data_IF_972723312555
#
_entry.id   IF_972723312555
#
_cell.length_a   1.000
_cell.length_b   1.000
_cell.length_c   1.000
_cell.angle_alpha   90.00
_cell.angle_beta   90.00
_cell.angle_gamma   90.00
#
_symmetry.space_group_name_H-M   'P 1'
#
loop_
_entity.id
_entity.type
_entity.pdbx_description
1 polymer ?
#
# COMPACT_ATOMS: atom_id res chain seq x y z
N UNK A 1 -14.43 -6.93 -3.30
CA UNK A 1 -15.00 -8.50 -2.86
C UNK A 1 -14.92 -8.76 -4.63
N UNK A 2 -15.97 -8.22 -5.27
CA UNK A 2 -16.08 -9.01 -6.48
C UNK A 2 -15.04 -8.31 -8.18
N UNK A 3 -15.42 -6.77 -7.95
CA UNK A 3 -14.72 -6.55 -8.75
C UNK A 3 -12.83 -5.55 -8.61
N UNK A 4 -12.91 -5.34 -7.42
CA UNK A 4 -11.77 -4.99 -6.70
C UNK A 4 -10.66 -5.86 -6.92
N UNK A 5 -9.26 -5.12 -7.62
CA UNK A 5 -8.05 -6.08 -7.58
C UNK A 5 -6.72 -4.93 -7.43
N UNK A 6 -5.24 -5.72 -6.94
CA UNK A 6 -4.71 -4.34 -6.53
C UNK A 6 -3.89 -4.03 -7.66
N UNK A 7 -3.60 -2.62 -7.79
CA UNK A 7 -2.57 -1.89 -9.07
C UNK A 7 -1.63 -3.23 -9.13
N UNK A 8 -0.82 -2.84 -8.11
CA UNK A 8 0.31 -3.49 -7.97
C UNK A 8 0.81 -4.29 -6.45
N UNK A 9 1.79 -5.40 -6.54
CA UNK A 9 2.54 -6.00 -5.27
C UNK A 9 3.13 -4.70 -4.73
N UNK A 10 3.41 -3.83 -5.21
CA UNK A 10 4.53 -2.55 -4.19
C UNK A 10 4.03 -1.39 -3.93
N UNK A 11 2.21 -1.19 -4.71
CA UNK A 11 1.34 -0.02 -4.23
C UNK A 11 0.46 -0.16 -3.30
N UNK A 12 -0.05 0.36 -3.00
CA UNK A 12 -1.40 0.62 -1.87
C UNK A 12 -2.13 1.02 -2.85
N UNK A 13 -2.38 1.16 -3.98
CA UNK A 13 -3.35 1.92 -5.18
C UNK A 13 -4.38 0.64 -5.15
N UNK A 14 -5.55 0.83 -5.46
CA UNK A 14 -6.29 -0.29 -5.43
C UNK A 14 -7.42 0.02 -7.02
N UNK A 15 -7.65 -0.38 -7.95
CA UNK A 15 -8.02 -0.69 -9.49
C UNK A 15 -9.72 -1.42 -9.25
N UNK A 16 -10.78 -0.87 -9.42
CA UNK A 16 -12.02 -1.47 -9.60
C UNK A 16 -12.33 -1.78 -11.46
N UNK A 17 -12.70 -2.66 -11.34
CA UNK A 17 -13.15 -3.15 -13.22
C UNK A 17 -14.29 -2.98 -12.98
N UNK A 18 -14.25 -1.82 -14.19
CA UNK A 18 -15.45 -1.40 -14.81
C UNK A 18 -15.59 -0.89 -16.35
N UNK A 19 -15.26 -2.05 -16.69
CA UNK A 19 -14.87 -2.32 -18.22
C UNK A 19 -16.18 -1.96 -18.89
N UNK A 20 -17.67 -3.24 -18.81
CA UNK A 20 -18.83 -2.90 -18.82
C UNK A 20 -19.45 -1.09 -18.55
N UNK A 21 -18.76 -0.32 -18.15
CA UNK A 21 -19.37 0.86 -18.20
C UNK A 21 -18.97 2.23 -19.41
N UNK A 22 -19.84 3.31 -19.35
CA UNK A 22 -19.35 3.73 -20.27
C UNK A 22 -18.40 5.22 -19.39
N UNK A 23 -17.79 5.90 -20.04
CA UNK A 23 -16.40 6.76 -19.79
C UNK A 23 -17.17 8.10 -18.91
N UNK A 24 -18.32 8.50 -19.27
CA UNK A 24 -19.12 9.26 -18.38
C UNK A 24 -19.84 8.78 -17.24
N UNK A 25 -20.10 7.85 -17.19
CA UNK A 25 -20.48 7.05 -15.71
C UNK A 25 -19.23 6.59 -15.02
N UNK A 26 -17.94 6.55 -15.80
CA UNK A 26 -17.00 6.06 -14.54
C UNK A 26 -16.31 7.44 -14.10
N UNK A 27 -16.18 8.93 -15.11
CA UNK A 27 -16.20 9.97 -14.35
C UNK A 27 -16.95 10.45 -13.31
N UNK A 28 -18.87 10.05 -13.92
CA UNK A 28 -19.41 10.12 -12.45
C UNK A 28 -19.32 9.98 -11.55
N UNK A 29 -18.83 8.34 -11.58
CA UNK A 29 -18.73 7.60 -10.64
C UNK A 29 -17.31 8.17 -9.29
N UNK A 30 -16.31 8.31 -10.30
CA UNK A 30 -15.30 8.95 -9.71
C UNK A 30 -15.28 10.27 -8.57
N UNK A 31 -16.60 10.45 -9.46
CA UNK A 31 -16.69 12.50 -9.01
C UNK A 31 -17.39 11.91 -7.26
N UNK A 32 -18.13 11.13 -7.38
CA UNK A 32 -19.14 10.82 -6.26
C UNK A 32 -18.17 10.19 -5.43
N UNK A 33 -17.46 8.85 -5.71
CA UNK A 33 -16.17 8.61 -4.86
C UNK A 33 -14.99 9.59 -4.23
N UNK A 34 -14.69 10.72 -4.74
CA UNK A 34 -14.19 12.02 -4.26
C UNK A 34 -14.84 12.61 -3.60
N UNK A 35 -16.43 13.39 -3.62
CA UNK A 35 -16.40 14.18 -3.09
C UNK A 35 -17.53 13.16 -1.96
N UNK A 36 -18.12 11.76 -2.00
CA UNK A 36 -18.62 11.60 -0.69
C UNK A 36 -17.79 10.92 0.01
N UNK A 37 -16.91 10.27 -0.12
CA UNK A 37 -16.07 9.18 0.69
C UNK A 37 -14.53 9.92 0.69
N UNK A 38 -14.24 11.03 0.07
CA UNK A 38 -12.67 11.46 -0.12
C UNK A 38 -11.46 10.89 -0.70
N UNK A 39 -12.27 9.91 -1.65
CA UNK A 39 -10.98 9.14 -2.20
C UNK A 39 -10.56 9.80 -3.70
N UNK A 40 -9.12 9.55 -3.70
CA UNK A 40 -8.72 10.11 -5.07
C UNK A 40 -8.76 9.14 -5.72
N UNK A 41 -9.59 9.41 -6.72
CA UNK A 41 -9.68 7.96 -7.82
C UNK A 41 -9.63 8.91 -8.79
N UNK A 42 -9.35 8.29 -10.16
CA UNK A 42 -9.61 8.66 -11.63
C UNK A 42 -9.39 7.41 -12.72
N UNK A 43 -10.49 7.66 -13.81
CA UNK A 43 -10.41 7.02 -15.13
C UNK A 43 -9.36 6.36 -15.46
N UNK A 44 -9.03 5.16 -15.70
CA UNK A 44 -7.65 4.44 -16.12
C UNK A 44 -7.97 3.67 -17.27
N UNK A 45 -7.79 4.28 -18.40
CA UNK A 45 -7.85 3.44 -20.03
C UNK A 45 -6.34 2.17 -19.98
N UNK A 46 -7.37 1.22 -20.74
CA UNK A 46 -7.08 -0.21 -20.57
C UNK A 46 -7.63 -0.67 -22.12
N UNK A 47 -5.91 -0.80 -22.36
CA UNK A 47 -6.21 -1.38 -23.86
C UNK A 47 -6.32 -2.99 -23.93
N UNK A 48 -7.23 -3.41 -24.84
CA UNK A 48 -7.05 -4.75 -25.12
C UNK A 48 -7.15 -5.23 -26.64
N UNK A 49 -6.33 -6.53 -26.91
CA UNK A 49 -6.64 -6.91 -28.54
C UNK A 49 -8.07 -7.64 -28.50
N UNK A 50 -8.64 -7.70 -28.84
CA UNK A 50 -10.00 -8.55 -29.28
C UNK A 50 -9.66 -8.78 -30.67
N UNK A 51 -10.18 -10.08 -31.45
CA UNK A 51 -9.71 -10.47 -32.85
C UNK A 51 -9.29 -9.54 -33.71
N UNK A 52 -7.82 -8.91 -33.55
CA UNK A 52 -7.46 -8.41 -33.93
C UNK A 52 -7.84 -7.10 -33.92
N UNK A 53 -8.56 -6.47 -33.21
CA UNK A 53 -9.15 -5.33 -33.28
C UNK A 53 -8.59 -4.71 -31.40
N UNK A 54 -8.42 -3.33 -31.64
CA UNK A 54 -7.97 -2.68 -30.13
C UNK A 54 -8.87 -2.16 -29.60
N UNK A 55 -9.12 -2.93 -28.80
CA UNK A 55 -10.69 -2.25 -27.60
C UNK A 55 -10.38 -1.57 -26.30
N UNK A 56 -10.74 -0.20 -26.14
CA UNK A 56 -10.42 0.45 -25.09
C UNK A 56 -11.25 0.38 -23.76
N UNK A 57 -11.27 -0.39 -22.86
CA UNK A 57 -11.55 -0.41 -21.91
C UNK A 57 -11.27 0.74 -20.16
N UNK A 58 -12.62 0.97 -19.53
CA UNK A 58 -11.80 1.95 -18.93
C UNK A 58 -12.18 1.55 -16.65
N UNK A 59 -11.34 1.47 -16.31
CA UNK A 59 -11.39 1.37 -14.68
C UNK A 59 -11.33 2.65 -13.80
N UNK A 60 -11.93 1.87 -13.09
CA UNK A 60 -11.45 3.27 -11.96
C UNK A 60 -9.74 2.74 -11.08
N UNK A 61 -9.22 4.10 -10.87
CA UNK A 61 -7.58 3.78 -10.04
C UNK A 61 -8.09 4.34 -8.80
N UNK A 62 -7.94 4.15 -7.95
CA UNK A 62 -8.03 4.84 -6.43
C UNK A 62 -6.60 4.90 -6.08
N UNK A 63 -6.25 5.84 -5.71
CA UNK A 63 -4.73 6.10 -5.29
C UNK A 63 -4.52 5.55 -3.86
N UNK A 64 -3.11 5.16 -3.73
CA UNK A 64 -2.57 4.89 -2.60
C UNK A 64 -2.80 5.69 -1.65
N UNK A 65 -2.88 6.88 -1.76
CA UNK A 65 -3.02 8.27 -0.65
C UNK A 65 -3.99 7.71 -0.08
N UNK A 66 -5.37 7.19 -0.28
CA UNK A 66 -6.73 7.07 0.42
C UNK A 66 -6.68 5.92 1.03
N UNK A 67 -5.40 4.94 1.45
CA UNK A 67 -5.36 3.66 1.46
C UNK A 67 -6.09 3.52 2.87
N UNK A 68 -5.82 4.22 3.70
CA UNK A 68 -6.49 4.56 5.34
C UNK A 68 -7.66 4.91 5.08
N UNK A 69 -8.24 5.71 4.73
CA UNK A 69 -9.78 6.34 4.16
C UNK A 69 -10.52 4.66 3.69
N UNK A 70 -9.59 4.68 2.79
CA UNK A 70 -10.12 3.31 1.91
C UNK A 70 -10.42 1.97 2.99
N UNK A 71 -9.49 1.69 3.90
CA UNK A 71 -9.43 0.28 4.77
C UNK A 71 -10.59 1.11 5.97
N UNK A 72 -10.84 2.49 6.64
CA UNK A 72 -12.11 1.97 7.42
C UNK A 72 -13.02 2.38 6.93
N UNK A 73 -13.42 2.40 5.71
CA UNK A 73 -14.47 2.10 4.60
C UNK A 73 -14.93 0.77 4.56
N UNK A 74 -13.85 -0.17 4.38
CA UNK A 74 -14.21 -1.33 3.59
C UNK A 74 -14.40 -2.80 4.57
N UNK A 75 -12.79 -2.18 5.14
CA UNK A 75 -12.17 -3.54 6.02
C UNK A 75 -12.72 -4.28 6.80
N UNK A 76 -13.38 -3.51 7.59
CA UNK A 76 -14.21 -4.37 8.67
C UNK A 76 -15.60 -5.28 8.26
N UNK A 77 -15.99 -5.41 6.89
CA UNK A 77 -16.66 -5.98 6.27
C UNK A 77 -16.14 -6.95 5.20
N UNK A 78 -15.11 -6.96 4.78
CA UNK A 78 -14.11 -7.64 4.34
C UNK A 78 -13.95 -9.11 4.63
N UNK A 79 -14.50 -10.39 4.17
CA UNK A 79 -14.42 -11.65 4.61
C UNK A 79 -13.02 -11.84 4.55
N UNK A 80 -12.60 -12.47 5.51
CA UNK A 80 -11.14 -13.15 5.71
C UNK A 80 -10.73 -13.71 4.62
N UNK A 81 -11.34 -14.45 3.62
CA UNK A 81 -10.71 -14.91 2.23
C UNK A 81 -10.59 -14.13 1.53
N UNK A 82 -11.02 -12.82 1.38
CA UNK A 82 -10.66 -11.75 0.21
C UNK A 82 -10.48 -10.70 0.46
N UNK A 83 -9.03 -11.12 1.73
CA UNK A 83 -8.01 -10.14 2.11
C UNK A 83 -7.05 -10.31 1.22
N UNK A 84 -6.94 -11.27 0.16
CA UNK A 84 -5.72 -11.21 -0.09
C UNK A 84 -5.90 -10.12 -2.06
N UNK A 85 -7.08 -9.13 -2.03
CA UNK A 85 -7.52 -8.42 -2.83
C UNK A 85 -7.38 -6.85 -2.22
N UNK A 86 -6.96 -6.64 -1.13
CA UNK A 86 -7.01 -5.38 -0.11
C UNK A 86 -5.23 -5.53 0.09
N UNK A 87 -5.09 -4.16 -0.21
CA UNK A 87 -3.07 -3.89 -0.43
C UNK A 87 -3.05 -3.89 0.97
N UNK A 88 -2.00 -4.18 1.55
CA UNK A 88 -1.16 -4.48 3.28
C UNK A 88 -1.14 -3.12 3.84
N UNK A 89 -1.07 -3.16 4.78
CA UNK A 89 -0.42 -2.07 6.00
C UNK A 89 1.18 -2.15 5.30
N UNK A 90 1.46 -0.58 5.43
CA UNK A 90 3.12 -0.12 5.36
C UNK A 90 3.40 -0.63 6.41
N UNK A 91 5.02 -1.54 6.27
CA UNK A 91 5.69 -1.90 7.22
C UNK A 91 6.26 -0.89 7.85
N UNK A 92 5.85 -0.75 9.58
CA UNK A 92 6.58 0.61 9.79
C UNK A 92 8.13 0.09 10.32
N UNK A 93 9.15 0.21 9.74
CA UNK A 93 10.61 0.24 9.81
C UNK A 93 10.54 0.65 11.12
N UNK A 94 11.06 0.38 12.19
CA UNK A 94 11.83 0.34 13.46
C UNK A 94 12.49 1.44 13.29
N UNK A 95 12.87 2.68 13.27
CA UNK A 95 14.45 3.15 13.39
C UNK A 95 15.16 2.53 14.37
N UNK A 96 16.10 2.65 13.43
CA UNK A 96 17.31 2.14 14.57
C UNK A 96 17.74 3.23 15.22
N UNK A 97 16.88 3.16 16.54
CA UNK A 97 17.70 4.24 17.94
C UNK A 97 19.04 3.65 18.50
N UNK A 98 20.26 4.55 17.93
CA UNK A 98 20.91 4.28 18.13
C UNK A 98 21.02 4.71 19.83
N UNK A 99 21.05 3.85 20.52
CA UNK A 99 20.86 3.99 22.47
C UNK A 99 22.32 4.08 22.54
N UNK A 100 22.53 5.46 23.10
CA UNK A 100 23.78 5.12 24.18
C UNK A 100 24.11 4.65 24.55
N UNK A 101 23.21 3.48 25.04
CA UNK A 101 23.49 2.47 26.12
C UNK A 101 25.00 1.21 25.65
N UNK A 102 24.95 1.49 24.23
CA UNK A 102 26.14 0.23 23.18
C UNK A 102 27.94 1.25 23.15
N UNK A 103 27.62 2.34 23.70
CA UNK A 103 28.94 3.41 24.23
C UNK A 103 30.12 3.27 25.05
N UNK A 104 28.90 2.66 26.43
CA UNK A 104 29.42 2.35 27.68
C UNK A 104 30.20 1.34 27.78
N UNK A 105 29.70 -0.16 26.82
CA UNK A 105 30.23 -0.71 27.26
C UNK A 105 31.44 -1.57 26.96
N UNK A 106 31.61 -0.58 25.53
CA UNK A 106 33.12 -0.57 25.11
C UNK A 106 34.38 0.28 26.06
N UNK A 107 33.81 1.08 26.85
CA UNK A 107 34.94 2.12 28.17
C UNK A 107 35.09 1.14 29.03
N UNK A 108 34.57 0.55 29.52
CA UNK A 108 34.35 -0.05 30.51
C UNK A 108 35.43 -1.68 30.73
N UNK A 109 35.74 -2.36 29.30
CA UNK A 109 36.74 -3.50 29.29
C UNK A 109 38.01 -2.95 28.94
N UNK A 110 39.01 -1.88 28.57
CA UNK A 110 40.13 -1.57 28.75
C UNK A 110 40.58 -1.18 29.93
N UNK A 111 40.03 -1.48 31.07
CA UNK A 111 41.03 -1.02 32.32
C UNK A 111 41.16 -2.33 33.18
N UNK A 112 41.80 -3.62 32.98
CA UNK A 112 42.72 -4.80 33.79
C UNK A 112 43.58 -5.36 33.44
N UNK A 113 44.80 -4.82 32.88
CA UNK A 113 45.17 -5.72 33.14
C UNK A 113 46.51 -5.47 34.32
N UNK A 114 46.85 -6.33 35.69
CA UNK A 114 47.33 -6.22 36.10
C UNK A 114 48.87 -6.87 36.23
N UNK A 115 50.12 -5.76 36.21
CA UNK A 115 51.15 -6.42 36.04
C UNK A 115 51.57 -7.50 37.30
N UNK A 116 52.01 -8.70 36.54
CA UNK A 116 53.15 -9.15 37.49
C UNK A 116 53.21 -10.57 36.89
N UNK A 117 54.54 -10.81 37.06
CA UNK A 117 55.21 -11.80 37.14
C UNK A 117 56.67 -11.42 37.00
N UNK A 118 57.59 -11.53 38.07
CA UNK A 118 59.28 -11.77 37.78
C UNK A 118 59.00 -12.86 38.94
N UNK A 119 59.74 -13.75 38.09
CA UNK A 119 60.63 -15.01 38.42
C UNK A 119 61.49 -15.64 37.56
#
# INVERSE_FOLDING_TARGET
>A
MDDGSLKSKQSKGVILNTHNFAIKEIETLCLILNDKFKLQCKPRKQKHLVNNETCIYYQIYISGHSYDILRKLIFDYLLPEMYYKFPKPRSIKKKKTNTIAQKVTEVCKGSLKLDGNQL
#
